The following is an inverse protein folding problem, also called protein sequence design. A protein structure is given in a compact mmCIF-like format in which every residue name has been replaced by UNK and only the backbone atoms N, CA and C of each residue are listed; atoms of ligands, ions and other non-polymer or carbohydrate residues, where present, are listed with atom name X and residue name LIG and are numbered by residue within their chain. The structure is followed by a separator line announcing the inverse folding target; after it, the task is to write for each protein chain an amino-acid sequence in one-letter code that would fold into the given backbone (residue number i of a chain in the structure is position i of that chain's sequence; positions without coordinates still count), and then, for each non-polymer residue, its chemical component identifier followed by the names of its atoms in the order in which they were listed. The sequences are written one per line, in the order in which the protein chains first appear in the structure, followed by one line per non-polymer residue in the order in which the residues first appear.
data_IF_337787393665
#
_entry.id   IF_337787393665
#
_cell.length_a   1.000
_cell.length_b   1.000
_cell.length_c   1.000
_cell.angle_alpha   90.00
_cell.angle_beta   90.00
_cell.angle_gamma   90.00
#
_symmetry.space_group_name_H-M   'P 1'
#
loop_
_entity.id
_entity.type
_entity.pdbx_description
1 polymer ?
#
# COMPACT_ATOMS: atom_id res chain seq x y z
N UNK A 1 -7.82 -32.04 -13.44
CA UNK A 1 -8.96 -31.06 -14.38
C UNK A 1 -8.43 -29.96 -13.28
N UNK A 2 -8.10 -28.85 -13.69
CA UNK A 2 -7.78 -27.91 -12.98
C UNK A 2 -9.35 -26.45 -12.99
N UNK A 3 -9.83 -26.36 -11.67
CA UNK A 3 -10.52 -25.07 -11.25
C UNK A 3 -10.00 -24.76 -10.02
N UNK A 4 -9.28 -23.72 -9.66
CA UNK A 4 -9.36 -22.67 -8.71
C UNK A 4 -9.84 -21.44 -9.61
N UNK A 5 -11.57 -21.34 -9.07
CA UNK A 5 -12.17 -20.53 -9.65
C UNK A 5 -12.10 -19.54 -8.76
N UNK A 6 -11.48 -18.38 -9.15
CA UNK A 6 -11.61 -16.86 -8.64
C UNK A 6 -10.01 -16.19 -8.53
N UNK A 7 -9.58 -16.23 -9.84
CA UNK A 7 -8.84 -14.75 -10.03
C UNK A 7 -9.54 -13.44 -10.68
N UNK A 8 -10.42 -13.13 -10.10
CA UNK A 8 -11.15 -11.85 -10.64
C UNK A 8 -9.56 -10.77 -11.75
N UNK A 9 -10.23 -11.09 -12.96
CA UNK A 9 -9.88 -10.37 -14.10
C UNK A 9 -11.24 -8.72 -14.39
N UNK A 10 -11.18 -8.57 -13.12
CA UNK A 10 -11.80 -7.24 -13.18
C UNK A 10 -10.56 -6.41 -13.50
N UNK A 11 -10.21 -5.84 -14.76
CA UNK A 11 -9.93 -4.14 -15.20
C UNK A 11 -10.99 -2.96 -13.94
N UNK A 12 -10.74 -2.70 -13.32
CA UNK A 12 -10.92 -2.08 -12.09
C UNK A 12 -9.88 -0.76 -12.55
N UNK A 13 -10.36 0.23 -13.33
CA UNK A 13 -9.42 1.24 -13.34
C UNK A 13 -8.64 1.11 -12.36
N UNK A 14 -7.22 1.55 -12.31
CA UNK A 14 -5.47 1.50 -11.55
C UNK A 14 -6.17 3.00 -10.73
N UNK A 15 -6.74 2.42 -9.88
CA UNK A 15 -7.25 3.76 -9.09
C UNK A 15 -5.98 3.53 -8.06
N UNK A 16 -4.98 4.63 -7.98
CA UNK A 16 -4.35 4.94 -7.08
C UNK A 16 -4.76 4.34 -5.15
N UNK A 17 -3.97 4.20 -4.60
CA UNK A 17 -4.30 4.04 -3.40
C UNK A 17 -4.42 5.36 -2.64
N UNK A 18 -5.66 6.41 -2.22
CA UNK A 18 -6.07 7.27 -1.94
C UNK A 18 -5.88 7.00 -0.39
N UNK A 19 -6.06 8.57 0.51
CA UNK A 19 -5.45 7.95 2.33
C UNK A 19 -6.87 7.22 2.29
N UNK A 20 -8.28 7.46 1.86
CA UNK A 20 -9.52 6.25 2.66
C UNK A 20 -9.36 5.13 2.08
N UNK A 21 -8.59 4.67 1.16
CA UNK A 21 -8.46 3.62 0.79
C UNK A 21 -7.32 2.83 1.53
N UNK A 22 -6.26 3.72 2.07
CA UNK A 22 -5.38 2.74 3.33
C UNK A 22 -6.08 2.85 4.50
N UNK A 23 -6.90 3.75 5.27
CA UNK A 23 -7.59 3.86 6.44
C UNK A 23 -8.50 2.62 6.35
N UNK A 24 -8.92 2.06 5.28
CA UNK A 24 -9.75 0.36 5.38
C UNK A 24 -8.92 -0.72 5.53
N UNK A 25 -7.48 0.01 4.34
CA UNK A 25 -6.58 -1.41 4.69
C UNK A 25 -6.11 -1.77 6.28
N UNK A 26 -5.55 -0.63 6.44
CA UNK A 26 -4.72 -0.45 8.20
C UNK A 26 -5.61 -1.06 9.27
N UNK A 27 -7.09 -0.99 9.19
CA UNK A 27 -8.12 -1.18 10.15
C UNK A 27 -8.53 -2.41 9.65
N UNK A 28 -8.53 -2.93 8.61
CA UNK A 28 -8.37 -4.06 8.12
C UNK A 28 -7.52 -5.26 8.65
N UNK A 29 -6.27 -5.21 8.16
CA UNK A 29 -4.96 -6.18 8.53
C UNK A 29 -3.96 -5.59 9.34
N UNK A 30 -4.32 -4.21 10.29
CA UNK A 30 -3.73 -4.32 11.09
C UNK A 30 -4.54 -3.70 12.70
N UNK A 31 -5.75 -3.38 12.47
CA UNK A 31 -7.16 -2.67 13.47
C UNK A 31 -6.68 -1.55 14.06
N UNK A 32 -5.73 -1.02 13.33
CA UNK A 32 -5.25 0.89 13.42
C UNK A 32 -6.62 1.46 12.61
N UNK A 33 -6.91 2.44 13.87
CA UNK A 33 -7.54 3.61 12.76
C UNK A 33 -7.17 4.80 12.86
N UNK A 34 -6.30 5.16 13.73
CA UNK A 34 -5.62 6.26 14.03
C UNK A 34 -4.33 5.98 14.24
N UNK A 35 -3.45 6.29 13.77
CA UNK A 35 -1.77 6.51 14.37
C UNK A 35 -0.63 8.05 13.72
N UNK A 36 -0.10 7.90 14.65
CA UNK A 36 0.70 9.31 14.26
C UNK A 36 1.59 9.13 12.92
N UNK A 37 2.00 8.53 12.31
CA UNK A 37 2.24 7.91 11.05
C UNK A 37 1.48 8.29 9.85
N UNK A 38 0.06 7.70 9.64
CA UNK A 38 -0.70 8.17 9.21
C UNK A 38 -0.79 9.72 8.14
N UNK A 39 -0.43 10.81 8.76
CA UNK A 39 -0.62 11.97 8.02
C UNK A 39 0.81 11.91 7.28
N UNK A 40 1.79 10.85 7.54
CA UNK A 40 3.25 10.69 6.48
C UNK A 40 2.55 10.25 5.40
N UNK A 41 1.87 8.80 5.67
CA UNK A 41 1.73 7.56 5.04
C UNK A 41 0.54 8.71 3.78
N UNK A 42 -0.06 9.64 4.70
CA UNK A 42 -1.14 10.56 3.55
C UNK A 42 -0.60 11.55 2.57
N UNK A 43 0.34 12.46 2.71
CA UNK A 43 1.35 13.09 2.40
C UNK A 43 2.33 12.25 1.00
N UNK A 44 2.56 11.42 1.09
CA UNK A 44 3.07 10.20 -0.05
C UNK A 44 2.82 9.19 -0.64
N UNK A 45 0.96 9.26 -0.25
CA UNK A 45 0.11 8.23 -0.91
C UNK A 45 -0.72 9.71 -2.08
N UNK A 46 -0.86 10.97 -1.73
CA UNK A 46 -0.85 12.16 -2.33
C UNK A 46 0.39 12.06 -3.78
N UNK A 47 1.18 11.83 -3.35
CA UNK A 47 2.61 11.57 -4.41
C UNK A 47 3.24 10.90 -5.28
N UNK A 48 2.28 9.38 -4.47
CA UNK A 48 2.49 8.28 -5.13
C UNK A 48 1.70 7.64 -5.78
N UNK A 49 2.02 6.84 -6.92
CA UNK A 49 1.00 6.21 -7.43
C UNK A 49 0.81 4.69 -7.51
N UNK A 50 0.97 4.66 -6.00
CA UNK A 50 0.73 2.85 -5.60
C UNK A 50 -0.92 2.85 -6.07
N UNK A 51 -0.74 1.43 -6.22
CA UNK A 51 -2.27 0.46 -6.06
C UNK A 51 -2.84 -0.13 -4.95
N UNK A 52 -3.65 0.04 -4.23
CA UNK A 52 -4.20 -0.29 -3.12
C UNK A 52 -3.91 -1.76 -2.95
N UNK A 53 -3.54 -2.85 -4.20
CA UNK A 53 -2.78 -4.46 -3.71
C UNK A 53 -1.48 -3.76 -3.48
N UNK A 54 -0.51 -3.18 -3.68
CA UNK A 54 1.02 -2.98 -3.64
C UNK A 54 0.93 -2.45 -2.02
N UNK A 55 -0.31 -1.27 -1.61
CA UNK A 55 -0.35 -0.89 -0.30
C UNK A 55 -0.64 -2.02 0.64
N UNK A 56 -1.38 -2.79 0.35
CA UNK A 56 -2.09 -4.15 1.34
C UNK A 56 -0.76 -5.02 1.27
N UNK A 57 -0.05 -5.51 0.39
CA UNK A 57 1.12 -5.89 0.59
C UNK A 57 1.81 -5.86 1.57
N UNK A 58 2.39 -4.26 2.09
CA UNK A 58 3.06 -3.80 3.02
C UNK A 58 2.28 -3.88 4.35
N UNK A 59 1.35 -3.65 4.57
CA UNK A 59 0.80 -3.91 5.28
C UNK A 59 0.36 -5.51 6.22
N UNK A 60 0.02 -6.49 4.90
CA UNK A 60 0.01 -7.58 5.74
C UNK A 60 0.91 -8.13 6.05
N UNK A 61 0.93 -8.67 7.33
CA UNK A 61 1.67 -9.84 8.19
C UNK A 61 2.46 -10.97 7.33
N UNK A 62 3.67 -11.38 6.50
CA UNK A 62 3.87 -12.45 6.47
C UNK A 62 3.91 -13.88 6.62
N UNK A 63 3.24 -13.76 8.13
CA UNK A 63 2.84 -14.63 8.73
C UNK A 63 1.66 -15.04 9.37
N UNK A 64 0.56 -15.17 9.21
CA UNK A 64 -0.45 -15.54 9.57
C UNK A 64 -0.16 -16.06 11.55
N UNK A 65 0.54 -16.46 11.77
CA UNK A 65 0.63 -16.88 13.28
C UNK A 65 0.76 -15.65 14.24
N UNK A 66 1.75 -14.50 13.26
CA UNK A 66 2.59 -12.89 13.82
C UNK A 66 1.95 -12.24 13.77
N UNK A 67 0.59 -11.31 14.47
CA UNK A 67 0.77 -9.85 13.82
C UNK A 67 2.14 -9.41 14.33
N UNK A 68 2.07 -9.09 13.24
CA UNK A 68 3.39 -7.80 12.68
C UNK A 68 2.87 -6.53 13.73
N UNK A 69 4.02 -5.82 14.62
CA UNK A 69 3.34 -4.69 15.17
C UNK A 69 2.92 -3.96 14.36
N UNK A 70 1.60 -2.77 14.06
CA UNK A 70 1.39 -2.31 12.99
C UNK A 70 2.13 -0.95 12.67
N UNK A 71 3.44 -0.62 13.72
CA UNK A 71 3.81 0.57 13.37
C UNK A 71 5.16 0.10 12.58
N UNK A 72 5.36 -1.04 12.54
CA UNK A 72 6.68 -2.29 11.33
C UNK A 72 6.06 -2.13 10.53
N UNK A 73 4.92 -2.46 10.49
CA UNK A 73 4.34 -2.28 9.00
C UNK A 73 3.93 -0.99 8.83
N UNK A 74 3.42 0.16 9.05
CA UNK A 74 3.44 1.23 9.04
C UNK A 74 4.67 1.84 8.15
N UNK A 75 5.98 1.43 9.27
CA UNK A 75 6.97 2.18 8.47
C UNK A 75 7.78 1.57 7.56
N UNK A 76 6.96 0.37 7.39
CA UNK A 76 7.62 -0.80 5.89
C UNK A 76 7.32 -0.17 4.80
N UNK A 77 5.50 0.55 5.15
CA UNK A 77 4.73 1.22 4.26
C UNK A 77 5.11 2.20 3.29
N UNK A 78 5.89 3.51 4.73
CA UNK A 78 6.52 4.69 4.36
C UNK A 78 7.62 4.50 3.82
N UNK A 79 8.87 3.41 4.00
CA UNK A 79 9.89 3.55 3.01
C UNK A 79 9.54 2.93 1.92
N UNK A 80 8.27 1.86 1.11
CA UNK A 80 7.95 1.71 0.08
C UNK A 80 7.66 2.60 -0.91
N UNK A 81 6.94 3.52 0.31
CA UNK A 81 6.37 4.73 -0.55
C UNK A 81 7.32 5.83 -1.19
N UNK A 82 8.30 6.06 -0.72
CA UNK A 82 9.26 6.68 -0.53
C UNK A 82 10.32 6.34 -1.33
N UNK A 83 10.24 5.05 -1.78
CA UNK A 83 11.11 4.51 -2.87
C UNK A 83 10.60 5.05 -4.42
N UNK A 84 9.05 4.28 -3.77
CA UNK A 84 7.91 4.36 -5.29
C UNK A 84 8.25 6.24 -6.08
N UNK A 85 8.15 7.39 -4.94
CA UNK A 85 8.47 8.64 -4.99
C UNK A 85 9.62 9.01 -6.13
N UNK A 86 10.28 8.28 -5.66
CA UNK A 86 12.14 7.98 -6.07
C UNK A 86 12.09 7.79 -7.56
N UNK A 87 11.72 6.59 -7.66
CA UNK A 87 11.47 6.03 -9.13
C UNK A 87 10.78 6.69 -10.06
N UNK A 88 9.52 7.08 -9.52
CA UNK A 88 8.76 8.51 -10.44
C UNK A 88 9.83 9.46 -10.86
N UNK A 89 10.10 10.00 -10.13
CA UNK A 89 11.29 11.29 -10.09
C UNK A 89 12.23 10.84 -11.32
N UNK A 90 12.68 9.88 -11.20
CA UNK A 90 13.54 9.45 -11.75
C UNK A 90 13.47 8.84 -13.23
N UNK A 91 11.89 8.34 -13.69
CA UNK A 91 11.34 8.25 -15.16
C UNK A 91 11.36 9.41 -15.84
N UNK A 92 10.34 10.48 -14.83
CA UNK A 92 10.39 12.06 -15.22
C UNK A 92 11.68 12.55 -15.89
N UNK A 93 12.92 12.05 -15.81
CA UNK A 93 13.91 12.87 -16.03
C UNK A 93 14.88 12.33 -17.11
N UNK A 94 14.24 11.01 -17.74
CA UNK A 94 14.81 9.97 -19.08
C UNK A 94 14.10 10.33 -20.14
N UNK A 95 12.87 11.09 -20.19
CA UNK A 95 12.20 11.70 -21.00
C UNK A 95 12.53 13.07 -21.64
N UNK A 96 13.43 13.51 -21.23
CA UNK A 96 14.02 14.66 -22.00
C UNK A 96 15.05 14.69 -22.91
#
# INVERSE_FOLDING_TARGET
MLIQRGRMDKHIEMSYCRFEGFKMLAKNYLDVIEDELFGEVQCLLEESDMSPVDVAENLMPMSKKKRRDPSVCLIGLIEALKQAKKEAATIKVKEA
#
